data_IF_392076867537
#
_entry.id   IF_392076867537
#
_cell.length_a   1.000
_cell.length_b   1.000
_cell.length_c   1.000
_cell.angle_alpha   90.00
_cell.angle_beta   90.00
_cell.angle_gamma   90.00
#
_symmetry.space_group_name_H-M   'P 1'
#
loop_
_entity.id
_entity.type
_entity.pdbx_description
1 polymer ?
#
# COMPACT_ATOMS: atom_id res chain seq x y z
N UNK A 1 10.59 -62.76 17.02
CA UNK A 1 10.68 -62.43 18.44
C UNK A 1 10.14 -61.20 18.11
N UNK A 2 9.00 -60.73 18.32
CA UNK A 2 8.13 -59.54 18.66
C UNK A 2 8.43 -58.75 20.10
N UNK A 3 8.90 -57.46 19.84
CA UNK A 3 8.81 -56.52 20.92
C UNK A 3 7.62 -56.13 21.52
N UNK A 4 7.21 -56.78 22.90
CA UNK A 4 6.10 -56.32 23.28
C UNK A 4 6.48 -54.75 23.71
N UNK A 5 5.24 -53.63 23.27
CA UNK A 5 5.50 -52.29 23.67
C UNK A 5 4.48 -52.57 24.53
N UNK A 6 4.74 -51.72 25.73
CA UNK A 6 3.84 -51.07 26.76
C UNK A 6 2.78 -49.68 26.44
N UNK A 7 1.53 -49.99 26.01
CA UNK A 7 0.48 -49.37 25.78
C UNK A 7 0.29 -48.40 26.96
N UNK A 8 0.46 -47.42 26.67
CA UNK A 8 0.42 -45.62 28.01
C UNK A 8 -0.94 -45.46 27.33
N UNK A 9 -2.18 -45.62 28.84
CA UNK A 9 -2.90 -44.46 28.58
C UNK A 9 -3.12 -43.21 28.58
N UNK A 10 -3.19 -42.76 27.15
CA UNK A 10 -3.73 -41.60 26.70
C UNK A 10 -4.90 -40.99 27.20
N UNK A 11 -4.90 -40.22 28.07
CA UNK A 11 -6.34 -39.36 28.06
C UNK A 11 -6.41 -38.36 27.29
N UNK A 12 -7.53 -37.99 26.56
CA UNK A 12 -7.08 -36.89 25.46
C UNK A 12 -8.45 -35.99 26.40
N UNK A 13 -8.10 -34.64 26.52
CA UNK A 13 -8.79 -33.48 27.13
C UNK A 13 -10.66 -33.81 26.49
N UNK A 14 -11.28 -32.70 27.37
CA UNK A 14 -12.34 -32.53 26.25
C UNK A 14 -11.93 -31.89 25.46
N UNK A 15 -12.82 -32.10 24.35
CA UNK A 15 -12.58 -31.55 22.93
C UNK A 15 -12.92 -30.16 22.74
N UNK A 16 -11.51 -29.07 22.70
CA UNK A 16 -11.98 -27.83 22.82
C UNK A 16 -12.52 -27.32 21.17
N UNK A 17 -13.83 -27.91 20.61
CA UNK A 17 -13.87 -27.16 19.10
C UNK A 17 -14.18 -25.95 19.17
N UNK A 18 -13.52 -24.94 18.27
CA UNK A 18 -13.89 -23.35 18.75
C UNK A 18 -14.77 -23.54 17.32
N UNK A 19 -15.90 -23.15 18.08
CA UNK A 19 -17.19 -22.90 17.20
C UNK A 19 -16.75 -21.15 16.75
N UNK A 20 -16.45 -20.94 15.45
CA UNK A 20 -15.48 -19.93 14.63
C UNK A 20 -16.89 -20.02 14.00
N UNK A 21 -17.69 -19.40 14.38
CA UNK A 21 -19.05 -18.45 13.53
C UNK A 21 -18.52 -17.66 12.78
N UNK A 22 -18.33 -17.94 11.38
CA UNK A 22 -17.94 -16.74 10.12
C UNK A 22 -19.00 -15.72 10.39
N UNK A 23 -18.27 -14.73 11.05
CA UNK A 23 -19.18 -13.34 11.44
C UNK A 23 -19.55 -12.51 10.27
N UNK A 24 -20.50 -12.35 9.29
CA UNK A 24 -20.33 -11.90 7.87
C UNK A 24 -19.73 -10.34 7.88
N UNK A 25 -18.62 -10.00 8.25
CA UNK A 25 -18.08 -9.36 8.42
C UNK A 25 -16.19 -9.72 7.93
N UNK A 26 -16.29 -8.41 6.71
CA UNK A 26 -15.04 -8.70 5.92
C UNK A 26 -14.06 -9.47 6.01
N UNK A 27 -13.52 -9.77 5.28
CA UNK A 27 -11.80 -10.11 5.68
C UNK A 27 -11.08 -9.44 6.35
N UNK A 28 -10.31 -9.74 7.41
CA UNK A 28 -9.03 -8.52 8.12
C UNK A 28 -8.36 -8.10 6.84
N UNK A 29 -8.03 -8.85 5.49
CA UNK A 29 -7.70 -8.35 4.54
C UNK A 29 -8.13 -7.23 3.88
N UNK A 30 -9.50 -8.07 3.46
CA UNK A 30 -10.52 -6.44 2.79
C UNK A 30 -10.64 -5.10 3.78
N UNK A 31 -10.69 -5.50 4.73
CA UNK A 31 -10.65 -4.14 5.94
C UNK A 31 -9.82 -3.23 5.94
N UNK A 32 -8.58 -3.99 6.11
CA UNK A 32 -7.41 -3.50 5.61
C UNK A 32 -6.85 -2.26 4.34
N UNK A 33 -7.34 -3.17 2.87
CA UNK A 33 -7.67 -2.58 1.82
C UNK A 33 -8.40 -1.21 2.26
N UNK A 34 -9.73 -1.79 2.66
CA UNK A 34 -10.61 -0.32 2.55
C UNK A 34 -9.82 0.62 3.19
N UNK A 35 -9.32 0.09 4.51
CA UNK A 35 -8.48 1.98 5.36
C UNK A 35 -7.68 2.10 4.50
N UNK A 36 -6.72 1.61 3.88
CA UNK A 36 -5.34 1.87 3.10
C UNK A 36 -6.12 3.14 1.78
N UNK A 37 -7.34 2.46 0.95
CA UNK A 37 -7.80 3.18 -0.03
C UNK A 37 -8.15 4.72 0.91
N UNK A 38 -9.19 4.72 2.21
CA UNK A 38 -9.41 5.75 2.93
C UNK A 38 -8.20 7.03 2.87
N UNK A 39 -6.97 6.46 3.80
CA UNK A 39 -6.07 6.90 4.00
C UNK A 39 -5.48 7.52 2.65
N UNK A 40 -5.39 6.64 1.36
CA UNK A 40 -4.70 7.68 0.41
C UNK A 40 -5.96 8.38 -0.23
N UNK A 41 -6.91 8.40 -0.05
CA UNK A 41 -7.89 9.59 -0.47
C UNK A 41 -7.77 10.62 0.21
N UNK A 42 -7.32 10.34 1.64
CA UNK A 42 -7.08 11.46 2.57
C UNK A 42 -5.62 12.35 2.64
N UNK A 43 -4.69 11.78 2.70
CA UNK A 43 -3.12 12.18 2.00
C UNK A 43 -3.32 12.55 0.68
N UNK A 44 -3.69 11.90 -0.62
CA UNK A 44 -3.63 12.50 -1.97
C UNK A 44 -4.67 14.04 -1.49
N UNK A 45 -5.74 14.13 -1.41
CA UNK A 45 -6.27 15.41 -0.80
C UNK A 45 -5.53 16.75 -0.57
N UNK A 46 -5.02 16.17 0.89
CA UNK A 46 -4.00 17.04 1.15
C UNK A 46 -3.15 17.84 0.04
N UNK A 47 -2.34 16.77 -0.93
CA UNK A 47 -1.26 17.10 -1.43
C UNK A 47 -1.65 17.79 -2.57
N UNK A 48 -3.19 17.29 -3.37
CA UNK A 48 -3.44 18.12 -4.33
C UNK A 48 -3.82 19.72 -3.74
N UNK A 49 -4.08 20.39 -2.77
CA UNK A 49 -4.50 20.98 -2.04
C UNK A 49 -4.03 22.53 -2.18
N UNK A 50 -2.16 21.39 -2.10
CA UNK A 50 -1.30 22.17 -1.79
C UNK A 50 -0.44 23.02 -3.27
N UNK A 51 -1.11 22.28 -4.37
CA UNK A 51 -0.41 22.61 -5.69
C UNK A 51 -0.94 22.74 -6.87
N UNK A 52 -1.46 24.13 -7.65
CA UNK A 52 -2.25 24.42 -8.31
C UNK A 52 -1.78 23.54 -9.86
N UNK A 53 -0.30 23.33 -10.09
CA UNK A 53 0.18 23.02 -11.28
C UNK A 53 -0.75 21.32 -11.71
N UNK A 54 -1.46 21.13 -12.87
CA UNK A 54 -2.03 20.57 -13.21
C UNK A 54 -1.27 19.03 -13.79
N UNK A 55 -0.25 19.15 -14.59
CA UNK A 55 0.76 18.45 -14.56
C UNK A 55 1.81 17.00 -13.72
N UNK A 56 1.60 18.28 -12.74
CA UNK A 56 2.11 17.76 -10.90
C UNK A 56 0.99 17.32 -10.60
N UNK A 57 -0.12 17.57 -10.18
CA UNK A 57 -1.36 16.77 -9.59
C UNK A 57 -1.52 15.58 -10.51
N UNK A 58 -1.41 15.18 -11.95
CA UNK A 58 -1.72 14.01 -12.35
C UNK A 58 -0.59 13.35 -11.81
N UNK A 59 0.58 13.35 -11.98
CA UNK A 59 1.91 12.67 -11.82
C UNK A 59 1.74 12.27 -10.26
N UNK A 60 1.28 13.18 -8.98
CA UNK A 60 0.82 12.74 -7.71
C UNK A 60 0.18 11.66 -7.24
N UNK A 61 -0.61 11.99 -8.42
CA UNK A 61 -2.29 10.62 -7.96
C UNK A 61 -1.57 9.52 -8.75
N UNK A 62 -0.89 9.32 -9.64
CA UNK A 62 0.31 8.03 -10.24
C UNK A 62 1.31 7.52 -8.89
N UNK A 63 1.80 8.51 -8.56
CA UNK A 63 2.85 8.50 -7.40
C UNK A 63 2.02 7.25 -5.91
N UNK A 64 0.39 8.48 -5.32
CA UNK A 64 -0.37 7.58 -4.46
C UNK A 64 -0.52 6.15 -5.17
N UNK A 65 -0.69 5.87 -5.94
CA UNK A 65 -1.22 3.98 -6.52
C UNK A 65 -0.12 3.67 -6.50
N UNK A 66 1.11 3.82 -7.10
CA UNK A 66 2.37 3.15 -6.73
C UNK A 66 3.08 2.87 -5.68
N UNK A 67 2.55 4.11 -4.65
CA UNK A 67 2.94 4.03 -3.31
C UNK A 67 1.59 2.42 -2.26
N UNK A 68 0.99 3.00 -2.72
CA UNK A 68 -0.47 1.80 -2.26
C UNK A 68 -0.25 0.65 -2.77
N UNK A 69 0.13 0.04 -4.38
CA UNK A 69 0.29 -0.94 -4.40
C UNK A 69 1.82 -1.44 -3.55
N UNK A 70 2.80 -1.06 -3.58
CA UNK A 70 3.99 -0.87 -2.97
C UNK A 70 3.78 -1.58 -1.43
N UNK A 71 3.07 -0.66 -0.81
CA UNK A 71 2.82 -0.84 0.93
C UNK A 71 2.16 -2.08 1.30
N UNK A 72 0.62 -2.72 0.07
CA UNK A 72 -0.18 -3.45 0.12
C UNK A 72 1.14 -5.09 0.07
N UNK A 73 1.77 -5.03 -0.12
CA UNK A 73 2.81 -6.09 0.01
C UNK A 73 3.49 -6.23 0.99
N UNK A 74 3.69 -5.40 2.12
CA UNK A 74 4.73 -4.70 3.34
C UNK A 74 3.20 -5.59 4.26
N UNK A 75 3.98 -6.19 5.70
CA UNK A 75 3.12 -6.80 6.91
C UNK A 75 2.25 -5.65 7.18
N UNK A 76 2.31 -4.33 6.71
CA UNK A 76 2.28 -3.05 8.25
C UNK A 76 1.48 -2.11 6.68
N UNK A 77 0.70 -2.22 6.03
CA UNK A 77 0.25 -1.34 4.78
C UNK A 77 0.20 0.04 5.24
N UNK A 78 -0.87 0.27 6.12
CA UNK A 78 -1.43 1.56 6.93
C UNK A 78 -0.25 2.17 7.27
N UNK A 79 0.92 1.96 7.85
CA UNK A 79 2.17 2.52 8.61
C UNK A 79 2.98 2.72 7.66
N UNK A 80 3.71 2.17 6.61
CA UNK A 80 4.18 2.61 5.82
C UNK A 80 4.19 2.66 5.02
N UNK A 81 3.09 2.86 4.04
CA UNK A 81 2.08 4.05 3.15
C UNK A 81 1.94 5.32 2.88
N UNK A 82 2.34 6.31 4.38
CA UNK A 82 2.10 7.66 4.23
C UNK A 82 4.07 7.93 3.75
N UNK A 83 4.63 7.14 4.47
CA UNK A 83 6.14 7.65 4.12
C UNK A 83 6.74 7.72 2.43
N UNK A 84 5.93 5.80 2.47
CA UNK A 84 6.07 5.90 0.52
C UNK A 84 5.35 6.88 -0.62
N UNK A 85 4.25 7.15 0.02
CA UNK A 85 3.69 8.36 -0.36
C UNK A 85 4.40 9.75 -0.70
N UNK A 86 4.83 10.05 0.03
CA UNK A 86 5.74 11.55 0.13
C UNK A 86 6.98 11.27 -0.62
N UNK A 87 7.87 10.40 -0.36
CA UNK A 87 9.00 10.03 -0.91
C UNK A 87 8.17 10.23 -2.29
N UNK A 88 7.78 9.01 -2.92
CA UNK A 88 6.75 8.91 -4.48
C UNK A 88 6.45 10.33 -5.18
N UNK A 89 5.69 11.43 -4.43
CA UNK A 89 5.08 12.49 -4.59
C UNK A 89 6.47 13.37 -4.78
N UNK A 90 7.11 13.63 -3.71
CA UNK A 90 8.19 14.48 -4.05
C UNK A 90 8.96 14.04 -5.20
N UNK A 91 9.31 12.59 -5.47
CA UNK A 91 10.15 12.43 -6.67
C UNK A 91 9.21 12.63 -7.81
N UNK A 92 7.74 12.29 -8.23
CA UNK A 92 7.16 12.48 -8.81
C UNK A 92 6.97 14.16 -9.21
N UNK A 93 7.46 15.19 -8.64
CA UNK A 93 6.98 16.75 -9.01
C UNK A 93 8.16 16.89 -9.61
N UNK A 94 9.78 16.38 -8.80
CA UNK A 94 10.94 16.35 -9.51
C UNK A 94 10.86 16.13 -10.92
N UNK A 95 10.45 15.28 -11.54
CA UNK A 95 10.68 14.87 -12.52
C UNK A 95 9.72 15.20 -13.65
N UNK A 96 8.16 15.76 -12.96
CA UNK A 96 7.89 16.88 -13.92
C UNK A 96 8.68 18.53 -14.19
N UNK A 97 9.04 19.00 -13.23
CA UNK A 97 9.97 20.00 -13.14
C UNK A 97 11.18 20.04 -14.20
N UNK A 98 11.65 18.85 -13.79
CA UNK A 98 13.10 18.62 -14.93
C UNK A 98 12.47 18.33 -16.41
N UNK A 99 11.32 17.62 -16.57
CA UNK A 99 10.52 17.54 -17.96
C UNK A 99 10.15 19.03 -18.46
N UNK A 100 9.62 19.73 -17.73
CA UNK A 100 9.63 20.87 -17.98
C UNK A 100 10.81 21.97 -18.49
N UNK A 101 12.14 22.10 -17.65
CA UNK A 101 13.07 22.17 -17.98
C UNK A 101 13.73 21.81 -19.31
N UNK A 102 13.65 20.38 -19.72
CA UNK A 102 14.30 19.84 -20.31
C UNK A 102 13.78 19.93 -22.00
N UNK A 103 12.20 20.09 -22.03
CA UNK A 103 11.27 21.06 -23.19
C UNK A 103 11.44 22.23 -23.31
N UNK A 104 11.85 23.37 -22.07
CA UNK A 104 12.50 24.64 -22.70
C UNK A 104 13.71 24.97 -23.47
N UNK A 105 14.51 23.73 -22.87
CA UNK A 105 16.20 23.86 -23.67
C UNK A 105 15.83 23.06 -25.11
N UNK A 106 15.33 22.17 -24.98
CA UNK A 106 14.78 21.34 -26.79
C UNK A 106 14.34 22.28 -27.46
N UNK A 107 13.15 22.98 -27.04
CA UNK A 107 12.56 24.05 -27.92
C UNK A 107 13.38 25.36 -28.33
N UNK A 108 14.52 25.76 -27.59
CA UNK A 108 15.17 26.88 -27.88
C UNK A 108 16.25 26.29 -29.31
N UNK A 109 16.88 24.95 -28.84
CA UNK A 109 17.56 24.69 -29.55
C UNK A 109 16.98 24.32 -31.56
N UNK A 110 15.70 24.08 -31.08
CA UNK A 110 15.04 23.91 -32.13
C UNK A 110 14.72 25.50 -33.47
N UNK A 111 14.29 26.63 -32.57
CA UNK A 111 14.14 27.74 -33.00
C UNK A 111 15.60 29.12 -33.43
N UNK A 112 17.16 27.78 -33.62
CA UNK A 112 18.00 28.46 -33.55
C UNK A 112 18.49 27.72 -34.78
#
# INVERSE_FOLDING_TARGET
MSKAYKRVPTKFGPEITFDVRPGTVASFRAAQEARLELLKKHLLREQLRATADAAANRSVRVAAAEAAALAWVTPYPLLVFPLLFEEKAQAARFRVQRQKQLFERSWKWLQT
#
